data_IF_712845463958
#
_entry.id   IF_712845463958
#
_cell.length_a   1.000
_cell.length_b   1.000
_cell.length_c   1.000
_cell.angle_alpha   90.00
_cell.angle_beta   90.00
_cell.angle_gamma   90.00
#
_symmetry.space_group_name_H-M   'P 1'
#
loop_
_entity.id
_entity.type
_entity.pdbx_description
1 polymer ?
#
# COMPACT_ATOMS: atom_id res chain seq x y z
N UNK A 1 16.44 -5.03 -6.16
CA UNK A 1 15.15 -4.66 -5.92
C UNK A 1 14.10 -5.57 -5.64
N UNK A 2 13.51 -6.46 -5.19
CA UNK A 2 12.20 -7.41 -5.15
C UNK A 2 10.70 -6.69 -4.73
N UNK A 3 9.91 -6.62 -5.97
CA UNK A 3 8.67 -6.41 -5.21
C UNK A 3 7.86 -8.21 -5.81
N UNK A 4 7.41 -7.87 -4.49
CA UNK A 4 6.42 -9.26 -4.31
C UNK A 4 5.00 -9.06 -3.49
N UNK A 5 4.57 -9.88 -3.27
CA UNK A 5 3.01 -10.13 -3.03
C UNK A 5 3.18 -10.93 -1.37
N UNK A 6 2.50 -10.70 -0.06
CA UNK A 6 2.47 -11.51 0.88
C UNK A 6 1.32 -11.00 1.96
N UNK A 7 0.44 -11.81 1.81
CA UNK A 7 -0.56 -12.27 2.50
C UNK A 7 -1.37 -11.16 1.90
N UNK A 8 -1.72 -10.83 0.38
CA UNK A 8 -2.11 -10.37 -0.67
C UNK A 8 -2.01 -8.45 -0.48
N UNK A 9 -0.86 -8.28 0.32
CA UNK A 9 -0.02 -6.96 0.12
C UNK A 9 0.62 -6.92 -0.97
N UNK A 10 1.05 -6.01 -1.20
CA UNK A 10 2.64 -5.88 -1.91
C UNK A 10 3.75 -5.25 -1.38
N UNK A 11 5.05 -5.82 -1.19
CA UNK A 11 6.25 -5.53 -0.26
C UNK A 11 7.34 -4.81 -2.04
N UNK A 12 8.16 -4.43 -0.69
CA UNK A 12 8.95 -4.16 -1.07
C UNK A 12 10.42 -4.56 -0.44
N UNK A 13 11.30 -5.59 -1.06
CA UNK A 13 12.17 -5.89 -0.21
C UNK A 13 13.96 -5.83 -0.87
N UNK A 14 14.47 -4.82 -0.44
CA UNK A 14 16.07 -5.05 -0.85
C UNK A 14 16.95 -6.09 -0.12
N UNK A 15 17.83 -6.49 -1.42
CA UNK A 15 18.69 -7.57 -1.08
C UNK A 15 20.00 -7.30 -1.27
N UNK A 16 20.82 -6.75 -0.29
CA UNK A 16 22.44 -6.52 -0.88
C UNK A 16 22.99 -7.50 -1.65
N UNK A 17 23.63 -7.68 -2.90
CA UNK A 17 24.24 -8.57 -3.33
C UNK A 17 25.46 -9.28 -2.93
N UNK A 18 26.00 -8.78 -2.06
CA UNK A 18 27.46 -8.94 -1.64
C UNK A 18 27.36 -9.78 0.02
N UNK A 19 26.29 -9.26 0.41
CA UNK A 19 26.18 -9.62 2.31
C UNK A 19 24.90 -10.60 2.00
N UNK A 20 24.35 -10.23 1.38
CA UNK A 20 22.73 -11.27 1.15
C UNK A 20 21.40 -10.78 2.43
N UNK A 21 21.99 -9.59 2.86
CA UNK A 21 21.45 -8.77 3.72
C UNK A 21 20.27 -8.41 3.42
N UNK A 22 19.08 -8.87 4.03
CA UNK A 22 17.72 -8.52 3.32
C UNK A 22 16.90 -6.80 4.39
N UNK A 23 16.52 -6.02 3.45
CA UNK A 23 15.45 -4.79 4.35
C UNK A 23 14.44 -5.18 3.85
N UNK A 24 13.25 -4.97 4.50
CA UNK A 24 11.85 -4.73 3.87
C UNK A 24 11.58 -3.05 4.26
N UNK A 25 10.72 -2.66 3.24
CA UNK A 25 10.64 -1.58 3.17
C UNK A 25 9.11 -1.62 4.05
N UNK A 26 9.07 -0.86 5.47
CA UNK A 26 7.36 -1.09 6.22
C UNK A 26 6.73 0.55 6.06
N UNK A 27 5.52 0.14 6.00
CA UNK A 27 4.77 0.77 5.87
C UNK A 27 3.47 0.99 7.35
N UNK A 28 3.23 2.02 7.46
CA UNK A 28 1.89 2.40 8.38
C UNK A 28 0.65 2.22 8.56
N UNK A 29 0.53 1.92 7.15
CA UNK A 29 -1.41 1.63 6.80
C UNK A 29 -1.68 -0.09 6.68
N UNK A 30 -2.79 -0.29 7.00
CA UNK A 30 -2.91 -1.50 7.18
C UNK A 30 -3.60 -1.90 5.64
N UNK A 31 -3.89 -1.14 4.76
CA UNK A 31 -4.21 -1.70 3.37
C UNK A 31 -3.48 -0.31 2.36
N UNK A 32 -2.73 -1.23 1.40
CA UNK A 32 -1.84 0.42 0.99
C UNK A 32 -1.46 -0.47 0.05
N UNK A 33 -1.09 0.02 -1.19
CA UNK A 33 0.26 -0.55 -2.17
C UNK A 33 1.55 0.36 -2.60
N UNK A 34 2.09 -0.26 -3.31
CA UNK A 34 3.39 0.00 -3.74
C UNK A 34 3.76 -0.33 -4.69
N UNK A 35 4.73 -0.38 -5.72
CA UNK A 35 5.44 -0.74 -6.53
C UNK A 35 6.73 0.36 -6.79
N UNK A 36 7.40 -0.30 -7.27
CA UNK A 36 8.84 -0.01 -8.31
C UNK A 36 8.11 1.28 -9.43
N UNK A 37 8.95 2.54 -8.91
CA UNK A 37 8.98 3.78 -9.96
C UNK A 37 9.74 3.44 -11.46
N UNK A 38 9.97 4.46 -11.63
CA UNK A 38 10.73 5.14 -13.20
C UNK A 38 11.99 4.90 -12.10
N UNK A 39 13.13 3.97 -12.79
CA UNK A 39 14.72 4.11 -11.80
C UNK A 39 15.61 3.98 -13.25
N UNK A 40 15.94 4.95 -14.22
CA UNK A 40 16.55 4.76 -15.34
C UNK A 40 18.14 4.22 -14.77
N UNK A 41 18.30 5.11 -14.07
CA UNK A 41 20.22 4.77 -13.88
C UNK A 41 20.17 3.36 -12.51
N UNK A 42 20.82 2.49 -13.27
CA UNK A 42 21.37 0.99 -11.86
C UNK A 42 22.22 1.72 -11.32
N UNK A 43 23.50 2.49 -11.54
CA UNK A 43 24.33 2.50 -10.87
C UNK A 43 24.20 3.77 -9.39
N UNK A 44 22.87 3.22 -8.78
CA UNK A 44 22.79 4.49 -7.87
C UNK A 44 22.06 3.81 -6.79
N UNK A 45 22.55 4.16 -5.03
CA UNK A 45 21.92 4.21 -3.79
C UNK A 45 20.28 4.91 -3.72
N UNK A 46 19.70 5.27 -5.09
CA UNK A 46 18.90 5.61 -4.25
C UNK A 46 17.21 4.65 -5.00
N UNK A 47 16.49 4.56 -4.71
CA UNK A 47 15.59 3.92 -5.33
C UNK A 47 14.14 4.78 -5.16
N UNK A 48 13.56 5.39 -6.78
CA UNK A 48 12.11 5.72 -6.61
C UNK A 48 11.17 4.44 -6.67
N UNK A 49 10.02 5.05 -5.41
CA UNK A 49 9.04 3.63 -5.21
C UNK A 49 7.79 4.39 -4.86
N UNK A 50 6.72 4.13 -5.61
CA UNK A 50 5.34 4.68 -5.25
C UNK A 50 4.25 4.22 -4.37
N UNK A 51 3.76 5.05 -3.54
CA UNK A 51 3.26 4.46 -2.32
C UNK A 51 1.44 5.05 -2.83
N UNK A 52 1.00 4.09 -2.22
CA UNK A 52 -0.72 5.18 -2.16
C UNK A 52 -1.16 4.01 -0.79
N UNK A 53 -2.62 4.62 0.27
CA UNK A 53 -3.60 3.69 0.37
C UNK A 53 -4.85 4.40 0.21
N UNK A 54 -5.80 3.83 0.79
CA UNK A 54 -6.93 4.21 0.74
C UNK A 54 -7.68 5.72 1.61
N UNK A 55 -6.38 6.45 2.52
CA UNK A 55 -6.90 7.09 3.04
C UNK A 55 -5.10 8.19 2.67
N UNK A 56 -4.54 7.92 2.13
CA UNK A 56 -3.58 8.53 1.26
C UNK A 56 -3.50 8.42 -0.09
N UNK A 57 -3.36 9.54 -0.42
CA UNK A 57 -3.14 9.82 -2.34
C UNK A 57 -1.38 9.61 -2.41
N UNK A 58 -1.93 8.84 -3.74
CA UNK A 58 -0.49 8.91 -4.48
C UNK A 58 0.55 9.41 -4.17
N UNK A 59 1.59 8.85 -3.53
CA UNK A 59 3.03 9.68 -3.44
C UNK A 59 4.38 8.66 -3.79
N UNK A 60 5.18 9.46 -4.64
CA UNK A 60 6.40 9.38 -5.15
C UNK A 60 7.65 9.49 -4.05
N UNK A 61 8.19 8.47 -3.36
CA UNK A 61 9.26 8.54 -2.32
C UNK A 61 10.72 8.52 -3.31
N UNK A 62 11.33 8.85 -2.97
CA UNK A 62 13.05 8.16 -3.19
C UNK A 62 13.45 7.32 -1.43
N UNK A 63 14.11 6.58 -1.70
CA UNK A 63 14.58 6.10 -0.77
C UNK A 63 16.07 5.73 -0.65
N UNK A 64 17.23 6.43 0.15
CA UNK A 64 18.61 5.64 0.11
C UNK A 64 18.66 4.56 0.37
N UNK A 65 19.00 3.62 -0.26
CA UNK A 65 18.75 2.09 0.45
C UNK A 65 20.59 1.65 1.08
N UNK A 66 21.37 2.58 1.03
CA UNK A 66 22.42 2.45 2.10
C UNK A 66 22.05 3.20 3.52
N UNK A 67 21.49 3.98 3.61
CA UNK A 67 21.05 4.51 4.81
C UNK A 67 19.60 4.23 5.43
N UNK A 68 19.04 4.15 4.63
CA UNK A 68 17.06 3.77 4.68
C UNK A 68 16.46 5.27 4.83
N UNK A 69 17.31 6.43 4.88
CA UNK A 69 16.55 7.53 4.92
C UNK A 69 15.55 7.70 3.16
N UNK A 70 14.37 8.33 4.22
CA UNK A 70 12.93 8.84 2.79
C UNK A 70 12.64 9.61 2.44
N UNK A 71 12.31 10.38 1.49
CA UNK A 71 12.23 11.71 0.86
C UNK A 71 10.90 11.59 0.02
N UNK A 72 9.29 12.62 0.52
CA UNK A 72 8.72 12.43 -0.53
C UNK A 72 9.08 13.57 -1.91
N UNK A 73 9.04 12.77 -2.96
CA UNK A 73 9.88 13.98 -4.05
C UNK A 73 8.28 14.35 -4.70
N UNK A 74 6.56 13.72 -4.23
CA UNK A 74 5.67 14.13 -5.23
C UNK A 74 4.36 13.30 -4.32
N UNK A 75 3.58 14.01 -4.00
CA UNK A 75 2.27 13.63 -3.74
C UNK A 75 1.00 14.27 -4.27
N UNK A 76 0.16 13.59 -5.01
CA UNK A 76 -1.24 13.97 -5.50
C UNK A 76 -1.81 14.93 -4.94
N UNK A 77 -1.73 16.37 -5.11
CA UNK A 77 -2.75 17.02 -4.85
C UNK A 77 -4.36 16.69 -4.49
N UNK A 78 -4.95 16.73 -4.00
CA UNK A 78 -6.36 16.51 -4.11
C UNK A 78 -7.32 17.76 -2.43
N UNK A 79 -8.08 18.84 -3.68
CA UNK A 79 -8.71 19.93 -2.96
C UNK A 79 -9.29 19.18 -2.17
N UNK A 80 -9.41 20.09 -1.16
CA UNK A 80 -10.67 19.69 0.26
C UNK A 80 -10.71 18.28 0.86
N UNK A 81 -9.49 17.27 0.58
CA UNK A 81 -9.64 16.27 1.10
C UNK A 81 -8.68 16.27 2.24
N UNK A 82 -8.52 15.39 3.45
CA UNK A 82 -8.11 15.56 5.01
C UNK A 82 -8.11 14.26 5.08
N UNK A 83 -7.13 13.29 4.61
CA UNK A 83 -6.41 11.79 4.92
C UNK A 83 -7.07 11.32 6.40
N UNK A 84 -6.50 12.69 7.10
CA UNK A 84 -6.60 12.31 8.99
C UNK A 84 -8.47 11.25 9.31
N UNK A 85 -9.33 12.49 8.45
CA UNK A 85 -10.94 12.53 8.46
C UNK A 85 -11.30 10.62 8.12
N UNK A 86 -10.66 10.22 7.81
CA UNK A 86 -10.70 8.78 6.71
C UNK A 86 -9.57 7.11 7.84
N UNK A 87 -10.36 6.65 7.75
CA UNK A 87 -9.95 5.38 8.88
C UNK A 87 -10.01 4.16 7.53
N UNK A 88 -8.67 3.48 7.31
CA UNK A 88 -8.70 2.29 6.90
C UNK A 88 -8.34 1.00 7.34
N UNK A 89 -9.49 -0.07 6.98
CA UNK A 89 -9.14 -1.24 8.02
C UNK A 89 -9.10 -2.47 6.86
N UNK A 90 -8.25 -3.28 7.70
CA UNK A 90 -7.94 -4.94 6.85
C UNK A 90 -8.60 -6.10 7.45
N UNK A 91 -9.90 -6.56 7.11
CA UNK A 91 -10.43 -7.49 7.57
C UNK A 91 -10.29 -8.78 7.22
N UNK A 92 -10.21 -10.32 8.09
CA UNK A 92 -10.02 -11.67 7.15
C UNK A 92 -11.49 -12.04 7.52
N UNK A 93 -12.19 -11.94 6.37
CA UNK A 93 -13.77 -12.86 6.33
C UNK A 93 -13.68 -14.40 6.13
N UNK A 94 -14.18 -15.49 7.09
CA UNK A 94 -14.03 -16.89 6.32
C UNK A 94 -15.35 -16.84 5.64
N UNK A 95 -15.19 -17.54 4.11
CA UNK A 95 -15.92 -18.05 2.99
C UNK A 95 -16.61 -19.29 3.62
N UNK A 96 -17.62 -19.68 3.11
CA UNK A 96 -18.49 -20.71 3.13
C UNK A 96 -17.52 -21.87 3.49
N UNK A 97 -16.47 -21.81 2.72
CA UNK A 97 -15.98 -23.13 2.54
C UNK A 97 -14.20 -23.01 3.75
N UNK A 98 -14.60 -22.15 4.27
CA UNK A 98 -13.32 -21.80 5.94
C UNK A 98 -12.01 -21.15 4.81
N UNK A 99 -11.93 -20.68 3.83
CA UNK A 99 -10.92 -20.03 3.30
C UNK A 99 -11.07 -18.49 3.59
N UNK A 100 -9.85 -17.92 4.26
CA UNK A 100 -10.08 -16.44 4.85
C UNK A 100 -9.66 -15.43 3.94
N UNK A 101 -10.37 -14.79 3.15
CA UNK A 101 -10.38 -13.73 2.70
C UNK A 101 -10.25 -12.74 2.64
N UNK A 102 -9.24 -11.83 1.65
CA UNK A 102 -8.81 -10.26 2.83
C UNK A 102 -9.78 -9.35 2.28
N UNK A 103 -10.63 -8.72 2.99
CA UNK A 103 -11.14 -7.78 3.04
C UNK A 103 -10.55 -5.83 3.01
N UNK A 104 -10.56 -5.32 2.41
CA UNK A 104 -10.45 -3.74 2.26
C UNK A 104 -11.22 -2.68 2.67
N UNK A 105 -11.21 -2.00 3.83
CA UNK A 105 -12.47 -0.69 3.89
C UNK A 105 -11.60 0.27 4.72
N UNK A 106 -12.52 1.50 4.01
CA UNK A 106 -12.29 2.75 4.30
C UNK A 106 -13.64 3.49 4.55
N UNK A 107 -13.83 4.34 5.90
CA UNK A 107 -14.67 5.59 5.86
C UNK A 107 -14.60 6.34 6.58
N UNK A 108 -15.10 7.38 6.69
CA UNK A 108 -14.99 8.99 7.88
C UNK A 108 -15.47 8.20 8.63
N UNK A 109 -14.44 8.18 10.29
CA UNK A 109 -14.26 8.25 11.61
C UNK A 109 -15.43 8.90 12.14
N UNK A 110 -15.78 10.18 11.68
CA UNK A 110 -16.37 10.90 12.53
C UNK A 110 -17.75 10.51 12.36
N UNK A 111 -17.92 9.73 11.39
CA UNK A 111 -19.24 9.69 10.75
C UNK A 111 -20.29 8.28 11.16
N UNK A 112 -18.91 7.42 11.61
CA UNK A 112 -19.17 5.96 11.33
C UNK A 112 -19.96 5.84 12.84
N UNK A 113 -21.31 5.24 12.09
CA UNK A 113 -21.89 4.48 13.57
C UNK A 113 -22.07 2.69 12.97
N UNK A 114 -21.71 2.45 14.20
CA UNK A 114 -21.63 0.66 13.63
C UNK A 114 -23.23 0.18 13.88
N UNK A 115 -23.37 -0.58 12.55
CA UNK A 115 -24.65 -1.10 12.24
C UNK A 115 -25.40 -0.38 11.14
N UNK A 116 -25.08 0.79 11.23
CA UNK A 116 -26.48 1.94 10.55
C UNK A 116 -26.01 2.56 9.47
N UNK A 117 -24.15 2.14 9.01
CA UNK A 117 -24.07 2.86 7.94
C UNK A 117 -24.08 2.17 6.71
N UNK A 118 -24.66 3.13 5.09
CA UNK A 118 -24.82 2.50 4.27
C UNK A 118 -23.49 1.95 3.22
N UNK A 119 -23.40 0.63 2.70
CA UNK A 119 -22.54 0.37 2.27
C UNK A 119 -22.19 -0.53 0.75
N UNK A 120 -21.28 0.05 0.67
CA UNK A 120 -20.64 0.13 -1.19
C UNK A 120 -19.71 -1.20 -1.08
N UNK A 121 -20.12 -2.46 -1.85
CA UNK A 121 -18.93 -3.34 -1.61
C UNK A 121 -18.85 -3.44 -3.13
N UNK A 122 -17.70 -3.42 -3.46
CA UNK A 122 -16.63 -3.71 -4.66
C UNK A 122 -15.60 -5.02 -5.08
N UNK A 123 -16.19 -5.34 -6.23
CA UNK A 123 -15.49 -6.84 -6.49
C UNK A 123 -15.26 -6.96 -8.03
N UNK A 124 -14.03 -7.60 -8.31
CA UNK A 124 -13.54 -7.99 -9.66
C UNK A 124 -13.51 -9.48 -9.79
N UNK A 125 -11.93 -10.29 -9.48
CA UNK A 125 -12.59 -11.59 -9.01
C UNK A 125 -12.01 -12.55 -9.76
N UNK A 126 -11.29 -11.77 -11.33
CA UNK A 126 -11.41 -12.79 -12.51
C UNK A 126 -9.92 -12.38 -13.29
N UNK A 127 -8.95 -13.31 -14.02
CA UNK A 127 -7.64 -12.58 -14.73
C UNK A 127 -6.81 -12.99 -13.93
N UNK A 128 -6.55 -13.66 -12.33
CA UNK A 128 -5.60 -13.21 -11.32
C UNK A 128 -5.20 -11.77 -11.14
N UNK A 129 -5.98 -10.54 -12.08
CA UNK A 129 -5.80 -9.62 -11.13
C UNK A 129 -6.79 -8.96 -9.96
N UNK A 130 -5.72 -8.16 -9.20
CA UNK A 130 -5.70 -8.26 -7.67
C UNK A 130 -5.75 -6.62 -7.91
N UNK A 131 -7.25 -5.82 -6.79
CA UNK A 131 -7.53 -5.38 -7.10
C UNK A 131 -7.00 -3.97 -5.91
N UNK A 132 -6.10 -3.28 -6.17
CA UNK A 132 -5.53 -2.41 -5.45
C UNK A 132 -6.01 -1.69 -4.75
N UNK A 133 -5.63 -1.25 -3.10
CA UNK A 133 -5.90 -0.25 -2.15
C UNK A 133 -5.43 1.24 -2.52
N UNK A 134 -5.75 1.63 -3.63
CA UNK A 134 -5.16 2.67 -4.42
C UNK A 134 -6.04 3.73 -3.93
N UNK A 135 -5.62 5.02 -3.53
CA UNK A 135 -6.71 6.56 -3.21
C UNK A 135 -7.44 6.26 -4.51
#
# INVERSE_FOLDING_TARGET
MVEEREHGLLRLRQIHRQSQRETQIAFDDPTYVTWIAYNPEPETACLRYGYSSMTTPDTLFELDMDSGERQILKQQEVKGFDGSRYRSERLWIAARDGVKVPVSLVYRHEHFRRGNNPLLVYGYGSYGASMGRRF
#
